data_IF_012840889647
#
_entry.id   IF_012840889647
#
_cell.length_a   1.000
_cell.length_b   1.000
_cell.length_c   1.000
_cell.angle_alpha   90.00
_cell.angle_beta   90.00
_cell.angle_gamma   90.00
#
_symmetry.space_group_name_H-M   'P 1'
#
loop_
_entity.id
_entity.type
_entity.pdbx_description
1 polymer ?
#
# COMPACT_ATOMS: atom_id res chain seq x y z
N UNK A 1 22.22 -17.11 -27.76
CA UNK A 1 21.49 -16.30 -26.50
C UNK A 1 21.64 -15.71 -25.20
N UNK A 2 21.78 -14.53 -24.94
CA UNK A 2 22.76 -13.96 -24.30
C UNK A 2 22.41 -13.09 -23.12
N UNK A 3 21.29 -14.08 -22.49
CA UNK A 3 20.27 -12.61 -21.42
C UNK A 3 20.67 -13.43 -19.76
N UNK A 4 21.24 -14.59 -19.81
CA UNK A 4 21.25 -15.57 -18.92
C UNK A 4 22.58 -14.87 -17.69
N UNK A 5 23.33 -13.92 -18.55
CA UNK A 5 24.07 -13.08 -17.52
C UNK A 5 24.06 -11.91 -16.55
N UNK A 6 22.85 -11.14 -17.00
CA UNK A 6 22.93 -10.05 -16.69
C UNK A 6 21.36 -10.05 -15.12
N UNK A 7 20.58 -11.28 -15.16
CA UNK A 7 19.82 -11.49 -14.15
C UNK A 7 20.63 -12.04 -12.45
N UNK A 8 21.91 -12.77 -13.30
CA UNK A 8 23.16 -13.36 -12.29
C UNK A 8 23.23 -12.17 -11.69
N UNK A 9 23.95 -11.24 -12.35
CA UNK A 9 24.65 -9.83 -11.96
C UNK A 9 23.77 -8.98 -11.04
N UNK A 10 21.97 -8.89 -11.25
CA UNK A 10 21.20 -8.67 -10.36
C UNK A 10 20.98 -9.56 -9.14
N UNK A 11 20.54 -10.70 -9.16
CA UNK A 11 20.91 -12.07 -8.33
C UNK A 11 22.18 -11.63 -6.73
N UNK A 12 23.16 -11.71 -7.57
CA UNK A 12 24.53 -11.42 -7.11
C UNK A 12 24.53 -10.22 -5.87
N UNK A 13 23.87 -9.14 -6.58
CA UNK A 13 23.86 -8.19 -5.94
C UNK A 13 22.76 -8.15 -4.33
N UNK A 14 21.82 -8.95 -4.73
CA UNK A 14 21.33 -9.80 -3.43
C UNK A 14 21.43 -10.57 -3.00
N UNK A 15 22.56 -11.15 -3.28
CA UNK A 15 22.75 -12.49 -2.52
C UNK A 15 23.65 -11.88 -1.50
N UNK A 16 22.72 -12.46 -0.41
CA UNK A 16 22.97 -12.29 0.65
C UNK A 16 21.87 -12.33 1.91
N UNK A 17 20.50 -11.97 1.26
CA UNK A 17 19.35 -12.43 2.13
C UNK A 17 18.92 -14.15 2.04
N UNK A 18 18.44 -14.65 3.10
CA UNK A 18 18.33 -15.86 3.82
C UNK A 18 17.13 -16.05 3.34
N UNK A 19 16.21 -16.84 2.42
CA UNK A 19 15.21 -16.76 2.54
C UNK A 19 14.55 -18.05 3.76
N UNK A 20 14.35 -17.32 4.73
CA UNK A 20 13.70 -17.62 5.55
C UNK A 20 12.35 -17.54 6.49
N UNK A 21 11.63 -17.09 5.47
CA UNK A 21 9.75 -16.84 5.29
C UNK A 21 9.36 -18.06 5.18
N UNK A 22 8.37 -18.92 5.77
CA UNK A 22 7.65 -19.73 5.56
C UNK A 22 6.29 -19.32 4.60
N UNK A 23 6.20 -20.07 3.59
CA UNK A 23 4.87 -19.75 3.15
C UNK A 23 3.33 -19.32 3.70
N UNK A 24 3.35 -19.87 5.03
CA UNK A 24 2.25 -19.28 5.68
C UNK A 24 2.56 -17.58 6.11
N UNK A 25 3.91 -17.06 6.61
CA UNK A 25 4.25 -15.91 6.54
C UNK A 25 4.38 -14.70 5.61
N UNK A 26 4.43 -15.30 4.39
CA UNK A 26 4.58 -14.57 3.12
C UNK A 26 2.91 -14.62 2.65
N UNK A 27 1.99 -15.41 2.91
CA UNK A 27 0.46 -15.62 2.54
C UNK A 27 -0.05 -14.30 3.21
N UNK A 28 0.21 -14.60 4.89
CA UNK A 28 0.12 -13.71 5.89
C UNK A 28 0.39 -12.11 5.47
N UNK A 29 1.68 -12.01 5.24
CA UNK A 29 2.49 -10.87 4.43
C UNK A 29 1.20 -10.35 3.22
N UNK A 30 1.29 -10.81 2.40
CA UNK A 30 0.26 -11.06 0.93
C UNK A 30 -1.36 -10.35 1.48
N UNK A 31 -1.79 -10.73 2.36
CA UNK A 31 -3.49 -10.64 3.43
C UNK A 31 -3.39 -9.61 3.89
N UNK A 32 -2.41 -8.98 4.79
CA UNK A 32 -2.22 -8.09 5.44
C UNK A 32 -1.95 -7.16 4.47
N UNK A 33 -0.96 -6.91 3.44
CA UNK A 33 -1.01 -5.50 2.64
C UNK A 33 -2.15 -5.41 1.22
N UNK A 34 -3.07 -6.32 1.35
CA UNK A 34 -4.77 -6.26 0.48
C UNK A 34 -5.46 -6.03 1.72
N UNK A 35 -5.50 -5.96 2.67
CA UNK A 35 -6.59 -5.55 3.11
C UNK A 35 -6.49 -3.55 3.58
N UNK A 36 -5.29 -3.67 4.20
CA UNK A 36 -4.17 -2.85 4.63
C UNK A 36 -5.48 -1.68 5.28
N UNK A 37 -4.76 -0.52 5.14
CA UNK A 37 -5.49 0.85 5.49
C UNK A 37 -6.26 1.41 4.79
N UNK A 38 -5.91 1.10 3.08
CA UNK A 38 -6.51 1.38 1.79
C UNK A 38 -7.90 1.06 1.65
N UNK A 39 -8.22 -0.03 1.87
CA UNK A 39 -9.72 -0.78 2.13
C UNK A 39 -10.39 -0.01 3.00
N UNK A 40 -10.20 0.87 3.63
CA UNK A 40 -11.61 1.45 4.55
C UNK A 40 -10.92 2.60 4.60
N UNK A 41 -10.09 3.38 4.36
CA UNK A 41 -9.85 4.81 4.05
C UNK A 41 -10.26 5.23 2.59
N UNK A 42 -9.87 4.52 1.88
CA UNK A 42 -10.20 4.10 0.53
C UNK A 42 -12.09 4.37 0.39
N UNK A 43 -12.25 3.21 0.78
CA UNK A 43 -13.97 2.76 0.82
C UNK A 43 -14.77 3.57 1.27
N UNK A 44 -14.21 4.62 2.42
CA UNK A 44 -15.36 5.43 3.20
C UNK A 44 -15.18 6.65 2.16
N UNK A 45 -14.20 7.27 1.59
CA UNK A 45 -14.29 8.32 0.31
C UNK A 45 -15.16 7.53 -0.55
N UNK A 46 -14.57 6.85 -1.28
CA UNK A 46 -15.31 6.28 -2.34
C UNK A 46 -16.55 5.76 -2.42
N UNK A 47 -17.34 5.48 -1.70
CA UNK A 47 -19.04 5.61 -1.17
C UNK A 47 -19.95 6.64 -1.29
N UNK A 48 -18.72 7.45 -0.22
CA UNK A 48 -19.67 8.76 -0.06
C UNK A 48 -19.44 9.74 -1.49
N UNK A 49 -18.64 9.40 -2.35
CA UNK A 49 -18.60 10.00 -4.08
C UNK A 49 -19.34 9.19 -4.63
N UNK A 50 -19.06 8.50 -4.65
CA UNK A 50 -20.08 7.12 -5.71
C UNK A 50 -21.46 6.79 -5.61
N UNK A 51 -21.83 6.54 -4.62
CA UNK A 51 -23.07 5.95 -3.91
C UNK A 51 -22.81 4.34 -4.25
N UNK A 52 -24.06 3.56 -4.82
CA UNK A 52 -24.45 2.25 -4.72
C UNK A 52 -23.11 1.65 -6.07
N UNK A 53 -22.87 2.62 -7.08
CA UNK A 53 -21.91 2.36 -8.30
C UNK A 53 -20.73 1.82 -7.87
N UNK A 54 -20.12 2.16 -7.23
CA UNK A 54 -18.84 1.70 -6.36
C UNK A 54 -18.40 0.54 -6.19
N UNK A 55 -19.80 -0.44 -6.33
CA UNK A 55 -19.68 -1.72 -6.45
C UNK A 55 -18.92 -2.38 -7.47
N UNK A 56 -19.86 -1.69 -8.78
CA UNK A 56 -19.38 -2.18 -9.93
C UNK A 56 -17.82 -1.82 -10.42
N UNK A 57 -17.18 -0.31 -9.88
CA UNK A 57 -16.20 0.11 -10.07
C UNK A 57 -15.30 -0.89 -9.23
N UNK A 58 -15.55 -1.30 -8.36
CA UNK A 58 -14.78 -2.14 -7.44
C UNK A 58 -14.41 -3.73 -8.20
N UNK A 59 -15.71 -4.01 -8.17
CA UNK A 59 -15.50 -5.10 -9.62
C UNK A 59 -14.78 -5.36 -10.59
N UNK A 60 -14.97 -4.12 -11.59
CA UNK A 60 -13.70 -3.89 -12.89
C UNK A 60 -12.51 -3.51 -12.21
N UNK A 61 -12.49 -3.42 -11.85
CA UNK A 61 -10.75 -2.91 -10.63
C UNK A 61 -9.98 -4.21 -10.62
N UNK A 62 -11.12 -5.35 -9.15
CA UNK A 62 -10.80 -6.32 -9.25
C UNK A 62 -10.47 -7.20 -10.30
N UNK A 63 -11.46 -6.77 -11.64
CA UNK A 63 -11.00 -8.06 -12.66
C UNK A 63 -9.72 -7.43 -13.04
N UNK A 64 -9.31 -6.62 -13.25
CA UNK A 64 -8.15 -6.01 -13.83
C UNK A 64 -7.08 -6.08 -13.10
N UNK A 65 -7.20 -5.94 -12.01
CA UNK A 65 -5.95 -6.35 -10.59
C UNK A 65 -5.73 -7.73 -10.97
N UNK A 66 -6.82 -8.44 -11.03
CA UNK A 66 -6.34 -10.41 -11.25
C UNK A 66 -5.70 -10.45 -12.00
N UNK A 67 -5.65 -10.06 -13.46
CA UNK A 67 -5.31 -10.33 -14.64
C UNK A 67 -3.82 -9.65 -14.73
N UNK A 68 -3.71 -8.54 -14.25
CA UNK A 68 -2.21 -7.95 -13.86
C UNK A 68 -1.28 -9.03 -12.75
N UNK A 69 -2.19 -9.47 -11.95
CA UNK A 69 -1.36 -10.28 -10.82
C UNK A 69 -1.21 -11.59 -11.42
N UNK A 70 -2.15 -12.02 -12.03
CA UNK A 70 -2.01 -13.38 -13.31
C UNK A 70 -0.69 -13.33 -13.86
N UNK A 71 -0.80 -12.56 -15.02
CA UNK A 71 0.61 -12.05 -15.90
C UNK A 71 1.96 -12.22 -15.19
N UNK A 72 1.64 -11.48 -13.98
CA UNK A 72 3.08 -10.52 -13.12
C UNK A 72 3.84 -12.51 -12.12
N UNK A 73 2.25 -13.17 -12.07
CA UNK A 73 2.99 -14.28 -11.16
C UNK A 73 3.54 -15.40 -12.58
N UNK A 74 3.00 -15.28 -13.85
CA UNK A 74 3.47 -16.51 -14.72
C UNK A 74 4.77 -15.42 -15.24
N UNK A 75 5.49 -14.94 -15.63
CA UNK A 75 6.90 -13.93 -15.18
C UNK A 75 7.47 -14.32 -14.25
N UNK A 76 7.18 -14.47 -13.02
CA UNK A 76 7.78 -14.93 -11.59
C UNK A 76 7.87 -16.21 -11.38
N UNK A 77 7.71 -16.77 -12.28
CA UNK A 77 7.50 -18.36 -11.76
C UNK A 77 8.41 -18.74 -12.69
N UNK A 78 8.79 -18.37 -14.24
CA UNK A 78 9.75 -18.37 -14.98
C UNK A 78 11.39 -18.23 -14.81
N UNK A 79 11.26 -16.59 -14.35
CA UNK A 79 12.19 -15.99 -13.65
C UNK A 79 12.55 -15.47 -12.40
N UNK A 80 12.78 -16.65 -11.67
CA UNK A 80 12.56 -16.32 -9.70
C UNK A 80 14.01 -15.75 -9.39
N UNK A 81 14.04 -14.24 -9.18
CA UNK A 81 15.12 -13.47 -8.88
C UNK A 81 14.30 -13.33 -7.15
N UNK A 82 15.46 -12.89 -7.17
CA UNK A 82 15.53 -12.35 -5.45
C UNK A 82 14.62 -10.56 -5.39
N UNK A 83 14.35 -10.21 -6.70
CA UNK A 83 14.49 -8.86 -7.09
C UNK A 83 12.85 -8.79 -6.75
N UNK A 84 12.41 -7.25 -6.75
CA UNK A 84 11.05 -6.70 -6.88
C UNK A 84 10.89 -6.60 -8.35
N UNK A 85 9.50 -6.12 -8.41
CA UNK A 85 9.15 -5.72 -9.63
C UNK A 85 9.93 -5.01 -10.96
N UNK A 86 10.59 -4.23 -10.01
CA UNK A 86 11.59 -3.30 -10.47
C UNK A 86 12.83 -3.38 -11.04
N UNK A 87 13.19 -5.51 -11.16
CA UNK A 87 14.44 -5.83 -11.77
C UNK A 87 13.90 -6.43 -13.39
N UNK A 88 12.15 -6.96 -12.94
CA UNK A 88 11.84 -7.12 -14.24
C UNK A 88 11.82 -6.15 -15.29
N UNK A 89 11.60 -5.01 -15.10
CA UNK A 89 11.38 -3.63 -15.39
C UNK A 89 12.76 -3.32 -16.32
N UNK A 90 13.86 -3.29 -15.40
CA UNK A 90 15.45 -2.78 -15.57
C UNK A 90 15.73 -4.31 -16.67
N UNK A 91 15.05 -5.31 -16.81
CA UNK A 91 15.80 -6.17 -17.86
C UNK A 91 14.76 -6.04 -18.73
N UNK A 92 13.31 -5.88 -19.28
CA UNK A 92 13.02 -5.62 -20.44
C UNK A 92 12.67 -4.79 -21.12
N UNK A 93 12.51 -3.03 -20.17
CA UNK A 93 12.95 -2.06 -20.81
C UNK A 93 13.84 -1.36 -20.41
N UNK A 94 14.48 -1.54 -19.82
CA UNK A 94 16.41 -1.03 -19.99
C UNK A 94 15.98 -0.37 -18.05
N UNK A 95 17.48 0.35 -17.90
CA UNK A 95 18.09 0.32 -16.50
C UNK A 95 16.97 1.71 -16.22
N UNK A 96 16.60 2.72 -16.86
CA UNK A 96 16.42 3.43 -16.31
C UNK A 96 14.84 3.54 -16.10
N UNK A 97 14.12 2.43 -16.85
CA UNK A 97 12.72 1.95 -16.67
C UNK A 97 13.23 1.18 -15.24
N UNK A 98 13.77 0.49 -14.37
CA UNK A 98 13.59 -0.41 -13.32
C UNK A 98 14.53 1.40 -12.31
N UNK A 99 14.82 2.04 -12.69
CA UNK A 99 15.24 3.36 -11.48
C UNK A 99 13.83 4.07 -11.27
N UNK A 100 12.66 4.45 -12.44
CA UNK A 100 11.70 4.89 -12.78
C UNK A 100 10.73 3.67 -11.99
N UNK A 101 10.74 2.45 -12.17
CA UNK A 101 9.51 2.00 -11.32
C UNK A 101 10.18 1.52 -9.69
N UNK A 102 11.48 1.99 -9.62
CA UNK A 102 11.62 1.70 -7.70
C UNK A 102 10.98 3.58 -7.17
N UNK A 103 11.55 4.29 -7.64
CA UNK A 103 11.45 5.65 -7.36
C UNK A 103 9.66 5.93 -7.52
N UNK A 104 9.02 5.48 -8.05
CA UNK A 104 7.21 5.92 -8.46
C UNK A 104 7.22 5.02 -7.10
N UNK A 105 7.07 3.36 -7.25
CA UNK A 105 6.91 2.94 -5.91
C UNK A 105 7.16 3.43 -4.77
N UNK A 106 8.72 4.04 -4.10
CA UNK A 106 9.11 4.50 -3.05
C UNK A 106 7.99 5.99 -2.98
N UNK A 107 8.02 6.73 -4.29
CA UNK A 107 7.01 7.89 -3.92
C UNK A 107 5.91 7.72 -3.67
N UNK A 108 4.91 6.74 -4.14
CA UNK A 108 3.49 6.69 -3.43
C UNK A 108 3.66 6.12 -2.16
N UNK A 109 4.51 5.11 -1.76
CA UNK A 109 4.48 4.78 -0.16
C UNK A 109 4.71 6.42 0.57
N UNK A 110 5.97 7.50 0.18
CA UNK A 110 5.48 8.14 1.13
C UNK A 110 4.59 9.43 1.28
N UNK A 111 3.81 9.49 -0.23
CA UNK A 111 2.77 10.06 -0.68
C UNK A 111 1.73 9.76 0.70
N UNK A 112 1.57 8.01 0.44
CA UNK A 112 0.11 7.66 1.69
C UNK A 112 0.62 7.72 2.70
N UNK A 113 1.90 8.07 3.37
CA UNK A 113 2.58 8.20 4.99
C UNK A 113 2.20 9.32 4.74
N UNK A 114 2.52 10.45 3.95
CA UNK A 114 1.95 11.88 4.13
C UNK A 114 0.42 12.00 3.96
N UNK A 115 -0.33 11.19 3.50
CA UNK A 115 -1.55 11.74 3.37
C UNK A 115 -2.22 11.43 4.73
N UNK A 116 -1.61 10.35 5.85
CA UNK A 116 -2.57 9.90 6.50
C UNK A 116 -1.80 10.81 8.50
N UNK A 117 -0.16 11.48 7.73
CA UNK A 117 -0.22 12.11 8.93
C UNK A 117 -0.57 13.97 8.81
N UNK A 118 -0.67 13.93 7.67
CA UNK A 118 -1.76 15.05 7.32
C UNK A 118 -3.24 15.07 8.05
N UNK A 119 -3.57 14.01 7.70
CA UNK A 119 -5.26 13.31 8.76
C UNK A 119 -4.85 13.29 9.38
N UNK A 120 -4.09 13.01 10.57
CA UNK A 120 -3.49 12.79 11.86
C UNK A 120 -4.03 14.19 12.34
N UNK A 121 -3.49 15.35 12.07
CA UNK A 121 -3.53 16.65 12.43
C UNK A 121 -4.67 16.85 12.05
N UNK A 122 -5.30 17.04 11.43
CA UNK A 122 -6.67 17.74 11.22
C UNK A 122 -7.25 16.73 12.12
N UNK A 123 -7.67 15.58 12.74
CA UNK A 123 -8.66 15.02 13.31
C UNK A 123 -7.78 15.28 14.77
N UNK A 124 -6.57 15.75 15.57
CA UNK A 124 -6.43 16.39 16.38
C UNK A 124 -6.74 17.89 16.13
N UNK A 125 -6.84 18.76 15.85
CA UNK A 125 -7.71 19.68 15.81
C UNK A 125 -8.99 19.95 15.60
N UNK A 126 -10.26 18.91 15.41
CA UNK A 126 -11.21 18.59 15.62
C UNK A 126 -11.68 17.87 16.65
N UNK A 127 -10.72 16.81 17.71
CA UNK A 127 -11.37 15.95 18.65
C UNK A 127 -10.63 17.64 20.15
N UNK A 128 -9.60 18.65 19.77
CA UNK A 128 -9.47 19.58 20.27
C UNK A 128 -10.78 20.37 20.87
N UNK A 129 -11.73 20.36 20.18
CA UNK A 129 -12.50 21.17 20.20
C UNK A 129 -13.56 20.72 20.92
N UNK A 130 -14.00 19.57 20.75
CA UNK A 130 -15.04 18.60 21.27
C UNK A 130 -14.88 18.45 23.00
N UNK A 131 -13.35 18.62 23.87
CA UNK A 131 -13.25 18.60 25.34
C UNK A 131 -13.43 19.68 26.16
N UNK A 132 -14.28 21.02 25.85
CA UNK A 132 -14.55 22.13 26.16
C UNK A 132 -16.04 22.16 26.15
N UNK A 133 -16.79 20.94 27.28
CA UNK A 133 -17.90 21.65 27.46
C UNK A 133 -17.62 22.17 29.11
N UNK A 134 -18.00 24.08 29.61
CA UNK A 134 -17.83 24.08 30.64
C UNK A 134 -19.55 24.32 30.98
N UNK A 135 -19.78 23.15 32.09
CA UNK A 135 -20.96 22.99 32.60
C UNK A 135 -21.01 22.38 33.64
N UNK A 136 -20.05 22.59 34.82
CA UNK A 136 -20.56 21.79 36.23
C UNK A 136 -20.61 23.32 36.93
N UNK A 137 -21.85 23.98 36.88
CA UNK A 137 -22.43 24.98 37.73
C UNK A 137 -22.16 25.14 39.23
N UNK A 138 -21.84 25.91 39.77
CA UNK A 138 -21.72 25.91 41.48
C UNK A 138 -23.09 25.33 41.78
N UNK A 139 -22.66 24.09 42.79
CA UNK A 139 -23.36 24.22 44.01
C UNK A 139 -23.28 24.34 45.26
N UNK A 140 -23.56 25.97 44.94
CA UNK A 140 -23.25 26.64 46.17
C UNK A 140 -24.06 27.86 46.19
N UNK A 141 -25.48 27.99 46.43
CA UNK A 141 -26.03 29.02 47.16
C UNK A 141 -28.07 28.43 47.08
N UNK A 142 -28.53 28.69 47.95
CA UNK A 142 -29.60 29.21 47.84
C UNK A 142 -31.06 27.87 47.50
N UNK A 143 -31.55 27.26 49.14
CA UNK A 143 -32.50 26.83 49.29
C UNK A 143 -33.01 25.97 50.75
N UNK A 144 -32.86 27.09 51.64
CA UNK A 144 -33.55 26.23 52.98
C UNK A 144 -32.74 25.84 54.23
#
# INVERSE_FOLDING_TARGET
MPQMNDFEHIARRQGGLNKHLTAGQMSMLAIGGAIGTGLFLGSAYAIQMAGPSVLLSYLIGGVIALLLMGSLAEMTSEHPTPGSFGDYAEFYLGPLFGFLVRYSYWSCVVLAVGTEVHRHRHVHAVSGSRRRRPGRGCCCSRRR
#
